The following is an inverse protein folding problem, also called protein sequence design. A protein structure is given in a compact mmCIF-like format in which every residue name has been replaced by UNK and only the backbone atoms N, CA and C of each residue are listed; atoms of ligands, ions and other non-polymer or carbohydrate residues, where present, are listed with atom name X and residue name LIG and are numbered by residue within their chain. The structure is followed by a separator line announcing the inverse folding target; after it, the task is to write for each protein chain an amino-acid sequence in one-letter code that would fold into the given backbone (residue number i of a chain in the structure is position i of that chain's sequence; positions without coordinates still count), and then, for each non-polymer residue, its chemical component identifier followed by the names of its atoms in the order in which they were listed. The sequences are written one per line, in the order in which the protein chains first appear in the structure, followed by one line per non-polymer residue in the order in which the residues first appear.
data_IF_204184196492
#
_entry.id   IF_204184196492
#
_cell.length_a   1.000
_cell.length_b   1.000
_cell.length_c   1.000
_cell.angle_alpha   90.00
_cell.angle_beta   90.00
_cell.angle_gamma   90.00
#
_symmetry.space_group_name_H-M   'P 1'
#
loop_
_entity.id
_entity.type
_entity.pdbx_description
1 polymer ?
#
# COMPACT_ATOMS: atom_id res chain seq x y z
N UNK A 1 1.96 -7.23 -25.96
CA UNK A 1 1.26 -6.16 -25.12
C UNK A 1 2.73 -5.79 -24.38
N UNK A 2 2.66 -4.55 -24.23
CA UNK A 2 3.07 -3.67 -22.89
C UNK A 2 2.70 -4.17 -21.43
N UNK A 3 3.52 -4.55 -20.60
CA UNK A 3 3.21 -4.49 -19.34
C UNK A 3 1.62 -3.54 -18.54
N UNK A 4 1.66 -4.17 -18.10
CA UNK A 4 -0.04 -3.39 -17.21
C UNK A 4 1.20 -3.37 -15.56
N UNK A 5 1.46 -1.97 -14.92
CA UNK A 5 2.15 -1.92 -14.01
C UNK A 5 1.02 -1.65 -12.68
N UNK A 6 1.09 -1.77 -11.82
CA UNK A 6 0.23 -1.34 -10.38
C UNK A 6 1.64 -0.82 -9.27
N UNK A 7 1.11 -0.04 -8.72
CA UNK A 7 1.89 0.31 -7.72
C UNK A 7 1.70 0.41 -6.15
N UNK A 8 2.11 -0.53 -5.45
CA UNK A 8 1.85 -0.84 -4.13
C UNK A 8 2.44 0.27 -3.04
N UNK A 9 1.75 0.98 -2.91
CA UNK A 9 2.68 1.87 -1.47
C UNK A 9 2.37 1.16 -0.31
N UNK A 10 3.32 0.67 0.56
CA UNK A 10 3.45 0.08 1.73
C UNK A 10 3.66 1.30 2.58
N UNK A 11 3.01 1.89 3.29
CA UNK A 11 3.07 2.71 4.46
C UNK A 11 2.30 2.17 6.11
N UNK A 12 3.26 2.96 7.17
CA UNK A 12 3.06 2.85 8.50
C UNK A 12 2.92 3.57 9.42
N UNK A 13 3.60 4.63 9.12
CA UNK A 13 4.10 5.55 10.32
C UNK A 13 3.78 7.04 9.28
N UNK A 14 2.87 8.40 10.57
CA UNK A 14 3.19 9.45 10.03
C UNK A 14 1.84 9.66 9.32
N UNK A 15 0.87 10.10 9.40
CA UNK A 15 0.02 10.19 7.96
C UNK A 15 0.42 11.39 7.32
N UNK A 16 0.97 12.26 7.16
CA UNK A 16 1.44 13.16 6.89
C UNK A 16 2.68 12.90 5.86
N UNK A 17 3.64 12.35 6.42
CA UNK A 17 4.42 11.90 5.45
C UNK A 17 3.89 10.71 4.76
N UNK A 18 3.23 10.03 5.05
CA UNK A 18 2.14 9.12 4.01
C UNK A 18 1.29 10.28 2.69
N UNK A 19 0.66 11.14 3.54
CA UNK A 19 0.29 11.85 2.29
C UNK A 19 1.19 12.81 1.11
N UNK A 20 2.04 13.01 1.39
CA UNK A 20 3.37 13.67 0.87
C UNK A 20 3.83 12.84 -0.08
N UNK A 21 4.12 11.63 0.23
CA UNK A 21 5.01 10.63 -0.84
C UNK A 21 3.18 9.99 -1.49
N UNK A 22 2.20 9.78 -1.40
CA UNK A 22 1.48 9.06 -1.99
C UNK A 22 0.81 10.07 -3.01
N UNK A 23 1.02 11.51 -2.77
CA UNK A 23 1.18 12.44 -3.26
C UNK A 23 1.82 12.78 -4.73
N UNK A 24 3.70 12.73 -4.40
CA UNK A 24 4.57 12.30 -4.91
C UNK A 24 4.05 11.46 -6.33
N UNK A 25 4.53 10.38 -5.77
CA UNK A 25 3.86 9.28 -6.56
C UNK A 25 3.00 9.49 -7.50
N UNK A 26 1.46 9.50 -7.29
CA UNK A 26 0.46 9.89 -8.23
C UNK A 26 1.28 11.26 -9.69
N UNK A 27 1.93 12.34 -8.86
CA UNK A 27 2.18 13.13 -9.59
C UNK A 27 3.29 12.50 -10.89
N UNK A 28 4.20 11.48 -10.31
CA UNK A 28 4.97 11.13 -11.06
C UNK A 28 4.41 9.87 -11.90
N UNK A 29 3.23 9.30 -11.41
CA UNK A 29 2.83 8.35 -12.10
C UNK A 29 1.47 8.10 -12.87
N UNK A 30 1.05 9.50 -13.64
CA UNK A 30 -0.45 9.63 -13.74
C UNK A 30 -1.23 8.27 -14.65
N UNK A 31 -2.09 8.26 -13.79
CA UNK A 31 -2.94 6.62 -14.69
C UNK A 31 -2.70 5.10 -14.13
N UNK A 32 -1.53 5.35 -13.12
CA UNK A 32 -1.30 3.99 -12.92
C UNK A 32 -2.12 3.57 -11.58
N UNK A 33 -3.00 2.50 -11.21
CA UNK A 33 -3.09 2.26 -10.03
C UNK A 33 -2.22 2.08 -9.01
N UNK A 34 -2.43 2.83 -7.31
CA UNK A 34 -2.20 2.68 -6.53
C UNK A 34 -2.59 2.05 -5.38
N UNK A 35 -2.16 1.19 -4.94
CA UNK A 35 -2.62 0.47 -3.80
C UNK A 35 -2.16 0.60 -2.57
N UNK A 36 -2.83 0.99 -1.68
CA UNK A 36 -2.07 0.84 -0.40
C UNK A 36 -1.95 -0.36 0.53
N UNK A 37 -0.55 -0.66 0.71
CA UNK A 37 -0.56 -1.88 1.79
C UNK A 37 0.01 -1.34 3.25
N UNK A 38 -1.28 -1.51 4.55
CA UNK A 38 -1.13 -0.72 5.83
C UNK A 38 -0.09 -1.65 6.82
N UNK A 39 0.70 -1.26 7.29
CA UNK A 39 2.00 -1.99 7.83
C UNK A 39 1.88 -1.89 9.36
N UNK A 40 1.01 -0.77 9.55
CA UNK A 40 1.28 -0.24 11.36
C UNK A 40 0.24 -0.68 12.03
N UNK A 41 -0.49 -0.51 13.23
CA UNK A 41 -1.41 -1.16 14.14
C UNK A 41 -2.49 -1.11 13.67
N UNK A 42 -3.23 -2.19 13.45
CA UNK A 42 -4.89 -2.22 13.05
C UNK A 42 -5.73 -1.52 13.81
N UNK A 43 -5.91 -1.06 14.75
CA UNK A 43 -6.46 -0.05 15.44
C UNK A 43 -6.31 1.48 15.09
N UNK A 44 -4.96 1.86 14.07
CA UNK A 44 -4.74 3.12 13.54
C UNK A 44 -5.45 2.88 12.18
N UNK A 45 -5.76 2.06 11.45
CA UNK A 45 -5.90 2.17 10.03
C UNK A 45 -6.66 3.08 9.58
N UNK A 46 -7.92 3.14 10.26
CA UNK A 46 -8.97 3.66 9.57
C UNK A 46 -8.84 5.60 9.80
N UNK A 47 -7.54 6.02 10.81
CA UNK A 47 -7.08 7.13 10.53
C UNK A 47 -6.47 7.30 9.27
N UNK A 48 -5.60 6.37 8.77
CA UNK A 48 -4.94 6.45 7.73
C UNK A 48 -5.82 6.25 6.70
N UNK A 49 -6.84 5.16 6.14
CA UNK A 49 -7.41 5.16 5.40
C UNK A 49 -8.28 6.59 5.08
N UNK A 50 -9.02 6.90 6.13
CA UNK A 50 -9.48 8.06 5.61
C UNK A 50 -8.14 9.52 5.37
N UNK A 51 -7.33 9.66 5.55
CA UNK A 51 -6.11 10.20 5.27
C UNK A 51 -5.94 9.87 3.41
N UNK A 52 -5.85 8.71 3.68
CA UNK A 52 -4.94 8.25 1.99
C UNK A 52 -5.91 8.16 1.23
N UNK A 53 -7.20 8.31 1.09
CA UNK A 53 -8.46 7.60 0.23
C UNK A 53 -8.04 8.47 -0.94
N UNK A 54 -8.19 9.89 -0.69
CA UNK A 54 -8.38 10.39 -2.00
C UNK A 54 -6.86 10.27 -3.18
N UNK A 55 -5.95 9.55 -2.28
CA UNK A 55 -4.72 9.27 -3.27
C UNK A 55 -4.63 8.01 -3.52
N UNK A 56 -5.34 7.26 -3.26
CA UNK A 56 -5.20 5.73 -3.32
C UNK A 56 -6.27 4.97 -4.33
N UNK A 57 -6.17 3.95 -5.06
CA UNK A 57 -7.05 3.51 -6.13
C UNK A 57 -8.15 2.32 -4.84
N UNK A 58 -7.24 1.57 -4.33
CA UNK A 58 -7.50 1.01 -3.05
C UNK A 58 -6.38 0.70 -1.78
N UNK A 59 -6.83 0.10 -0.50
CA UNK A 59 -6.26 0.11 0.69
C UNK A 59 -6.76 -0.85 1.14
N UNK A 60 -5.44 -2.22 1.85
CA UNK A 60 -5.59 -2.90 2.70
C UNK A 60 -4.56 -2.78 3.62
N UNK A 61 -5.12 -4.08 4.92
CA UNK A 61 -4.75 -3.45 6.27
C UNK A 61 -4.65 -5.13 6.46
N UNK A 62 -3.95 -6.15 6.94
CA UNK A 62 -3.73 -6.90 7.56
C UNK A 62 -4.27 -6.94 8.94
N UNK A 63 -5.22 -7.90 9.06
CA UNK A 63 -6.05 -7.73 10.62
C UNK A 63 -5.96 -9.11 11.21
N UNK A 64 -4.92 -9.76 11.07
CA UNK A 64 -4.41 -10.57 12.16
C UNK A 64 -3.62 -10.54 13.22
N UNK A 65 -2.91 -11.59 13.86
CA UNK A 65 -2.48 -11.10 15.03
C UNK A 65 -0.53 -11.17 15.52
N UNK A 66 -0.59 -9.92 13.83
CA UNK A 66 0.87 -9.57 13.55
C UNK A 66 0.55 -8.31 14.43
N UNK A 67 2.38 -7.53 15.20
CA UNK A 67 2.69 -6.15 15.51
C UNK A 67 2.95 -5.43 14.28
N UNK A 68 2.94 -4.19 14.37
CA UNK A 68 3.68 -3.64 13.70
C UNK A 68 5.55 -4.28 13.06
N UNK A 69 6.04 -4.72 14.21
CA UNK A 69 7.82 -5.28 14.22
C UNK A 69 7.49 -6.43 13.13
N UNK A 70 6.19 -7.24 13.44
CA UNK A 70 6.33 -8.59 12.69
C UNK A 70 5.80 -8.07 11.20
N UNK A 71 4.93 -7.15 11.57
CA UNK A 71 4.30 -6.85 10.01
C UNK A 71 5.71 -6.53 8.93
N UNK A 72 6.75 -5.73 9.70
CA UNK A 72 7.87 -5.27 9.00
C UNK A 72 8.89 -6.40 8.33
N UNK A 73 9.11 -7.53 9.38
CA UNK A 73 9.91 -8.36 9.52
C UNK A 73 9.04 -9.50 8.10
N UNK A 74 7.84 -9.39 7.98
CA UNK A 74 7.35 -10.08 6.79
C UNK A 74 6.78 -9.69 5.56
N UNK A 75 6.94 -8.56 5.61
CA UNK A 75 6.36 -7.93 4.42
C UNK A 75 6.33 -9.17 2.64
N UNK A 76 6.68 -10.08 2.69
CA UNK A 76 6.60 -11.09 1.91
C UNK A 76 5.00 -11.43 1.58
N UNK A 77 5.16 -11.88 3.29
CA UNK A 77 3.74 -12.66 3.76
C UNK A 77 3.13 -11.46 3.55
N UNK A 78 3.14 -10.15 3.54
CA UNK A 78 1.90 -8.91 3.74
C UNK A 78 1.32 -8.74 2.19
N UNK A 79 2.52 -8.86 1.37
CA UNK A 79 1.84 -9.04 -0.11
C UNK A 79 1.21 -10.32 -0.43
N UNK A 80 1.77 -11.47 -0.41
CA UNK A 80 0.89 -12.85 -0.37
C UNK A 80 -0.61 -12.96 0.16
N UNK A 81 -0.43 -12.63 1.21
CA UNK A 81 -1.83 -12.72 2.05
C UNK A 81 -2.93 -11.44 1.25
N UNK A 82 -2.16 -10.13 0.45
CA UNK A 82 -3.25 -9.31 0.17
C UNK A 82 -3.04 -9.72 -1.48
N UNK A 83 -2.27 -10.15 -2.27
CA UNK A 83 -2.51 -10.65 -3.47
C UNK A 83 -3.45 -11.92 -3.10
N UNK A 84 -3.58 -12.76 -2.35
CA UNK A 84 -4.82 -13.79 -2.03
C UNK A 84 -6.22 -13.22 -2.04
N UNK A 85 -6.18 -12.11 -0.77
CA UNK A 85 -7.56 -11.73 -0.17
C UNK A 85 -8.25 -10.88 -1.21
N UNK A 86 -7.27 -9.66 -1.80
CA UNK A 86 -7.37 -8.04 -2.99
C UNK A 86 -7.20 -8.05 -4.02
N UNK A 87 -5.58 -8.44 -4.03
CA UNK A 87 -4.87 -8.09 -5.32
C UNK A 87 -4.88 -8.77 -6.61
N UNK A 88 -5.89 -10.01 -6.82
CA UNK A 88 -6.19 -10.79 -7.79
C UNK A 88 -7.77 -9.94 -8.62
N UNK A 89 -8.04 -9.16 -7.83
CA UNK A 89 -9.71 -8.43 -8.16
C UNK A 89 -9.02 -6.85 -9.22
N UNK A 90 -7.56 -7.01 -9.61
CA UNK A 90 -7.03 -5.56 -9.90
C UNK A 90 -5.66 -6.44 -11.30
N UNK A 91 -6.63 -5.36 -12.60
CA UNK A 91 -5.53 -5.77 -13.68
C UNK A 91 -4.13 -5.39 -13.52
N UNK A 92 -3.24 -6.02 -13.28
CA UNK A 92 -1.60 -6.17 -13.47
C UNK A 92 -1.13 -7.27 -13.76
N UNK A 93 0.32 -7.02 -14.16
CA UNK A 93 1.02 -7.83 -14.36
C UNK A 93 2.62 -7.86 -13.82
N UNK A 94 2.91 -6.67 -13.74
CA UNK A 94 3.85 -6.07 -12.80
C UNK A 94 3.30 -5.54 -11.38
N UNK A 95 3.86 -6.10 -10.45
CA UNK A 95 3.75 -4.93 -9.37
C UNK A 95 5.27 -4.27 -8.85
N UNK A 96 4.81 -2.82 -8.36
CA UNK A 96 6.16 -2.14 -7.81
C UNK A 96 5.87 -1.71 -6.37
N UNK A 97 6.80 -2.38 -6.00
CA UNK A 97 6.46 -2.11 -4.30
C UNK A 97 7.27 -0.73 -4.02
N UNK A 98 6.58 0.07 -3.49
CA UNK A 98 7.14 1.52 -2.76
C UNK A 98 6.95 1.49 -1.20
N UNK A 99 8.22 1.19 -0.75
CA UNK A 99 8.40 1.54 0.81
C UNK A 99 8.37 2.87 1.22
N UNK A 100 7.42 3.65 2.26
CA UNK A 100 7.29 4.82 2.53
C UNK A 100 8.56 5.88 2.96
N UNK A 101 9.28 4.77 2.88
CA UNK A 101 11.04 5.44 3.13
C UNK A 101 11.65 5.47 1.93
N UNK A 102 11.10 5.10 0.60
CA UNK A 102 12.09 4.78 -0.36
C UNK A 102 12.02 5.79 -1.91
N UNK A 103 11.71 6.91 -1.13
CA UNK A 103 11.42 8.49 -2.15
C UNK A 103 12.66 9.27 -1.18
#
# INVERSE_FOLDING_TARGET
MPPRFAIMFWYYKSPGVCIDRVRLLRRLNPGLPILGLYGGQIDDFPRFERALAPWLDDNWAYRGNGDAEWKWRHGDQMIKLWFRNRGQEFEWDTLIVMQWDML
#
